data_IF_135087879699
#
_entry.id   IF_135087879699
#
_cell.length_a   1.000
_cell.length_b   1.000
_cell.length_c   1.000
_cell.angle_alpha   90.00
_cell.angle_beta   90.00
_cell.angle_gamma   90.00
#
_symmetry.space_group_name_H-M   'P 1'
#
loop_
_entity.id
_entity.type
_entity.pdbx_description
1 polymer ?
#
# COMPACT_ATOMS: atom_id res chain seq x y z
N UNK A 1 19.52 3.84 -12.93
CA UNK A 1 19.13 2.40 -12.69
C UNK A 1 19.56 1.21 -12.25
N UNK A 2 20.17 -0.02 -13.16
CA UNK A 2 20.98 -1.60 -12.80
C UNK A 2 22.15 -0.52 -11.96
N UNK A 3 22.93 0.16 -12.39
CA UNK A 3 24.02 0.69 -11.72
C UNK A 3 23.79 1.13 -9.62
N UNK A 4 22.33 1.54 -9.45
CA UNK A 4 22.61 2.45 -8.46
C UNK A 4 22.44 0.97 -7.13
N UNK A 5 21.86 0.18 -7.53
CA UNK A 5 21.84 -1.11 -6.89
C UNK A 5 22.89 -2.03 -6.47
N UNK A 6 23.79 -1.72 -7.56
CA UNK A 6 25.15 -3.25 -7.92
C UNK A 6 26.25 -2.24 -7.03
N UNK A 7 25.99 -1.27 -6.06
CA UNK A 7 26.93 -0.60 -5.19
C UNK A 7 26.56 -0.06 -4.00
N UNK A 8 25.34 0.91 -3.83
CA UNK A 8 24.21 0.93 -2.53
C UNK A 8 25.17 0.20 -1.38
N UNK A 9 25.55 1.70 -0.34
CA UNK A 9 26.45 1.38 1.16
C UNK A 9 25.85 2.45 1.74
N UNK A 10 25.05 2.50 3.11
CA UNK A 10 24.78 1.90 4.00
C UNK A 10 23.04 2.92 4.84
N UNK A 11 21.95 1.62 5.52
CA UNK A 11 21.06 2.35 6.27
C UNK A 11 20.60 1.21 7.15
N UNK A 12 19.73 1.97 8.70
CA UNK A 12 19.54 0.58 9.84
C UNK A 12 18.52 1.28 9.87
N UNK A 13 17.69 0.02 10.76
CA UNK A 13 16.39 -0.24 11.59
C UNK A 13 16.50 -1.35 13.24
N UNK A 14 16.56 -0.94 13.86
CA UNK A 14 16.66 -1.15 14.96
C UNK A 14 14.84 -1.84 15.94
N UNK A 15 14.75 -2.37 15.80
CA UNK A 15 13.67 -3.42 16.15
C UNK A 15 12.97 -4.08 17.16
N UNK A 16 14.09 -3.82 18.42
CA UNK A 16 13.42 -4.49 19.55
C UNK A 16 12.54 -3.92 20.61
N UNK A 17 12.24 -5.35 21.73
CA UNK A 17 11.30 -4.23 22.60
C UNK A 17 12.03 -3.88 23.85
N UNK A 18 11.44 -2.17 23.85
CA UNK A 18 11.53 -1.58 24.59
C UNK A 18 11.24 -2.29 26.05
N UNK A 19 11.46 -3.36 26.53
CA UNK A 19 10.97 -3.03 28.51
C UNK A 19 10.92 -1.95 28.92
N UNK A 20 9.57 -1.79 29.02
CA UNK A 20 9.13 -0.35 29.93
C UNK A 20 10.00 -0.54 32.07
N UNK A 21 11.13 -0.48 32.20
CA UNK A 21 11.16 -0.23 33.55
C UNK A 21 11.21 1.49 33.80
N UNK A 22 9.77 1.74 34.11
CA UNK A 22 9.72 2.76 34.92
C UNK A 22 9.87 4.47 34.43
N UNK A 23 8.95 4.97 33.09
CA UNK A 23 9.67 6.16 32.24
C UNK A 23 9.08 7.40 33.08
N UNK A 24 9.43 7.43 34.45
CA UNK A 24 9.86 8.78 35.10
C UNK A 24 11.36 9.54 35.38
N UNK A 25 12.52 8.57 34.85
CA UNK A 25 13.99 8.79 35.45
C UNK A 25 14.58 8.82 34.58
N UNK A 26 14.48 8.69 33.07
CA UNK A 26 15.76 8.44 32.49
C UNK A 26 16.34 9.63 31.49
N UNK A 27 17.28 10.43 32.33
CA UNK A 27 18.22 10.96 31.60
C UNK A 27 19.64 10.16 31.52
N UNK A 28 19.63 9.34 30.72
CA UNK A 28 20.61 8.05 31.38
C UNK A 28 20.62 7.31 29.62
N UNK A 29 21.79 7.31 28.53
CA UNK A 29 21.79 6.61 27.57
C UNK A 29 22.08 5.21 27.83
N UNK A 30 21.53 4.02 27.42
CA UNK A 30 21.54 3.17 27.39
C UNK A 30 21.65 2.09 25.98
N UNK A 31 22.96 2.67 25.39
CA UNK A 31 23.23 2.38 23.97
C UNK A 31 22.73 1.31 23.80
N UNK A 32 22.31 1.18 22.55
CA UNK A 32 22.25 -0.17 22.16
C UNK A 32 23.55 -0.95 21.50
N UNK A 33 23.83 -1.77 21.97
CA UNK A 33 25.13 -2.44 20.86
C UNK A 33 25.19 -2.82 19.80
N UNK A 34 26.15 -2.15 18.83
CA UNK A 34 25.69 -2.53 17.36
C UNK A 34 26.18 -4.15 16.95
N UNK A 35 26.48 -4.76 18.57
CA UNK A 35 26.51 -6.29 18.47
C UNK A 35 25.57 -7.49 18.72
N UNK A 36 24.40 -6.59 18.26
CA UNK A 36 22.57 -7.51 18.64
C UNK A 36 22.69 -8.14 17.51
N UNK A 37 22.29 -9.27 17.74
CA UNK A 37 22.43 -10.29 16.39
C UNK A 37 21.01 -10.52 15.51
N UNK A 38 20.26 -9.29 16.01
CA UNK A 38 18.91 -9.18 14.92
C UNK A 38 19.37 -7.96 14.05
N UNK A 39 20.55 -7.28 14.01
CA UNK A 39 21.15 -6.57 13.04
C UNK A 39 21.70 -6.70 12.07
N UNK A 40 20.95 -6.25 10.41
CA UNK A 40 21.11 -6.48 9.27
C UNK A 40 21.46 -5.11 8.61
N UNK A 41 22.56 -5.36 7.31
CA UNK A 41 23.53 -3.80 7.18
C UNK A 41 22.73 -4.08 5.56
N UNK A 42 22.43 -3.19 5.29
CA UNK A 42 21.92 -2.48 3.41
C UNK A 42 22.73 -0.87 3.67
N UNK A 43 22.18 -0.33 2.83
CA UNK A 43 21.94 -0.15 1.08
C UNK A 43 22.31 1.08 0.54
N UNK A 44 22.68 2.31 0.31
CA UNK A 44 23.24 3.41 -0.97
C UNK A 44 24.42 4.12 -0.76
N UNK A 45 24.77 4.71 -1.82
CA UNK A 45 26.09 5.19 -2.59
C UNK A 45 25.71 6.84 -3.35
N UNK A 46 26.42 7.89 -3.81
CA UNK A 46 26.13 9.41 -4.19
C UNK A 46 26.74 9.11 -5.90
N UNK A 47 27.39 8.12 -6.32
CA UNK A 47 28.47 8.47 -7.03
C UNK A 47 27.81 7.96 -8.83
N UNK A 48 26.56 7.00 -8.40
CA UNK A 48 25.64 6.56 -9.94
C UNK A 48 24.85 7.10 -10.59
N UNK A 49 24.67 8.63 -10.93
CA UNK A 49 24.36 9.03 -11.70
C UNK A 49 24.80 10.31 -12.63
N UNK A 50 26.09 10.31 -12.59
CA UNK A 50 26.93 11.13 -13.15
C UNK A 50 26.51 12.52 -13.33
N UNK A 51 27.03 13.61 -14.32
CA UNK A 51 26.50 14.93 -14.44
C UNK A 51 25.21 15.69 -14.46
N UNK A 52 24.26 14.46 -14.71
CA UNK A 52 22.92 14.36 -14.83
C UNK A 52 22.05 15.12 -13.71
N UNK A 53 22.44 14.66 -12.73
CA UNK A 53 22.18 15.55 -11.66
C UNK A 53 22.73 17.33 -11.59
N UNK A 54 23.67 17.90 -12.27
CA UNK A 54 23.28 19.34 -12.42
C UNK A 54 22.45 19.45 -13.71
N UNK A 55 22.20 18.98 -14.37
CA UNK A 55 21.46 19.01 -15.64
C UNK A 55 19.86 18.91 -14.79
N UNK A 56 19.75 18.25 -14.23
CA UNK A 56 18.00 17.97 -13.41
C UNK A 56 17.99 19.19 -12.76
N UNK A 57 18.89 19.90 -11.79
CA UNK A 57 18.99 20.95 -10.70
C UNK A 57 18.63 22.05 -11.51
N UNK A 58 19.15 22.68 -12.85
CA UNK A 58 19.08 23.11 -14.15
C UNK A 58 17.53 23.24 -14.57
N UNK A 59 16.64 22.47 -14.37
CA UNK A 59 15.14 22.81 -14.78
C UNK A 59 14.81 23.40 -14.03
N UNK A 60 14.75 23.66 -13.02
CA UNK A 60 14.30 24.73 -11.41
C UNK A 60 14.95 26.10 -11.51
N UNK A 61 14.13 27.23 -11.62
CA UNK A 61 14.74 28.40 -11.31
C UNK A 61 14.37 29.06 -9.86
N UNK A 62 15.33 28.23 -9.06
CA UNK A 62 15.60 29.08 -7.59
C UNK A 62 15.54 31.08 -8.07
N UNK A 63 15.58 31.60 -7.05
CA UNK A 63 15.27 33.01 -6.83
C UNK A 63 17.31 33.53 -6.59
N UNK A 64 17.36 34.35 -7.16
CA UNK A 64 18.74 34.67 -6.72
C UNK A 64 18.97 35.55 -5.06
N UNK A 65 19.57 35.08 -4.16
CA UNK A 65 19.57 35.80 -2.55
C UNK A 65 19.43 34.89 -1.89
N UNK A 66 18.25 33.66 -2.16
CA UNK A 66 18.36 32.36 -0.99
C UNK A 66 19.07 31.44 -1.39
N UNK A 67 19.36 31.29 -0.09
CA UNK A 67 20.94 30.40 0.11
C UNK A 67 19.91 28.62 -0.96
N UNK A 68 20.71 27.48 -1.42
CA UNK A 68 20.15 26.53 -1.48
C UNK A 68 19.38 25.68 -0.98
N UNK A 69 18.08 26.17 -0.13
CA UNK A 69 17.45 25.76 0.29
C UNK A 69 15.62 24.97 -0.42
N UNK A 70 15.69 23.69 -0.51
CA UNK A 70 14.57 23.48 -1.10
C UNK A 70 12.87 23.98 -1.04
N UNK A 71 12.71 24.36 0.02
CA UNK A 71 11.46 24.72 0.50
C UNK A 71 11.21 26.17 -0.61
N UNK A 72 11.94 26.57 -1.07
CA UNK A 72 11.52 27.64 -2.44
C UNK A 72 11.07 27.56 -3.62
N UNK A 73 10.75 26.36 -4.17
CA UNK A 73 10.21 25.51 -5.35
C UNK A 73 9.37 26.20 -5.80
N UNK A 74 8.40 27.45 -5.90
CA UNK A 74 7.52 28.28 -6.89
C UNK A 74 7.26 28.03 -7.74
N UNK A 75 7.04 26.84 -8.36
CA UNK A 75 6.52 26.58 -9.97
C UNK A 75 6.01 25.35 -10.54
N UNK A 76 4.84 24.98 -10.56
CA UNK A 76 4.40 23.73 -11.27
C UNK A 76 5.17 23.87 -12.68
N UNK A 77 5.77 23.16 -13.10
CA UNK A 77 6.00 22.24 -14.37
C UNK A 77 5.19 21.54 -14.80
N UNK A 78 4.26 22.24 -15.64
CA UNK A 78 2.93 21.66 -16.24
C UNK A 78 3.44 20.60 -16.78
N UNK A 79 4.84 20.06 -17.55
CA UNK A 79 4.83 18.88 -18.44
C UNK A 79 5.97 18.38 -18.11
N UNK A 80 6.69 17.55 -17.25
CA UNK A 80 7.06 16.57 -16.55
C UNK A 80 7.62 15.35 -17.61
N UNK A 81 8.42 15.52 -18.23
CA UNK A 81 9.01 14.20 -19.61
C UNK A 81 9.38 12.64 -18.31
N UNK A 82 9.25 11.68 -18.55
CA UNK A 82 9.35 10.72 -17.94
C UNK A 82 10.88 10.70 -17.28
N UNK A 83 11.73 11.30 -17.76
CA UNK A 83 13.00 11.63 -17.20
C UNK A 83 12.89 12.35 -16.16
N UNK A 84 12.08 13.77 -15.98
CA UNK A 84 12.22 14.54 -15.22
C UNK A 84 11.29 13.73 -14.08
N UNK A 85 10.23 13.19 -14.31
CA UNK A 85 9.39 12.31 -13.13
C UNK A 85 10.31 11.18 -12.82
N UNK A 86 11.29 10.76 -13.54
CA UNK A 86 12.22 9.68 -12.88
C UNK A 86 12.84 10.54 -11.80
N UNK A 87 13.48 11.58 -12.11
CA UNK A 87 14.28 12.71 -11.24
C UNK A 87 13.56 13.08 -10.09
N UNK A 88 12.27 13.43 -10.28
CA UNK A 88 11.84 14.03 -9.31
C UNK A 88 11.48 12.86 -8.47
N UNK A 89 11.05 11.62 -8.50
CA UNK A 89 10.87 10.42 -7.68
C UNK A 89 13.10 10.35 -7.29
N UNK A 90 13.52 10.16 -7.85
CA UNK A 90 14.98 10.40 -7.44
C UNK A 90 15.43 11.38 -6.38
N UNK A 91 14.88 12.74 -6.07
CA UNK A 91 14.58 13.69 -5.22
C UNK A 91 13.55 13.27 -4.15
N UNK A 92 12.88 12.81 -4.20
CA UNK A 92 11.98 12.24 -3.24
C UNK A 92 12.52 11.04 -2.38
N UNK A 93 13.11 10.39 -3.05
CA UNK A 93 13.79 8.68 -2.67
C UNK A 93 14.46 9.35 -1.78
N UNK A 94 15.47 10.59 -2.25
CA UNK A 94 16.54 11.32 -1.57
C UNK A 94 16.09 11.58 -0.06
N UNK A 95 14.76 12.42 0.01
CA UNK A 95 14.22 13.02 0.90
C UNK A 95 13.68 12.09 1.65
N UNK A 96 13.67 11.21 1.49
CA UNK A 96 13.09 9.74 2.53
C UNK A 96 14.06 9.08 2.99
N UNK A 97 15.43 8.67 2.19
CA UNK A 97 16.59 8.20 2.96
C UNK A 97 16.89 8.89 3.60
N UNK A 98 16.83 10.34 3.24
CA UNK A 98 17.99 11.57 4.44
C UNK A 98 16.47 11.37 5.65
N UNK A 99 15.32 10.75 5.67
CA UNK A 99 14.55 11.20 6.66
C UNK A 99 13.70 12.21 6.65
N UNK A 100 14.18 13.59 5.56
CA UNK A 100 13.55 15.01 6.06
C UNK A 100 12.17 14.87 5.79
N UNK A 101 11.64 14.13 4.41
CA UNK A 101 10.41 13.70 4.45
C UNK A 101 9.37 13.76 5.70
N UNK A 102 9.90 12.48 6.27
CA UNK A 102 8.93 11.96 7.16
C UNK A 102 8.96 13.13 8.36
N UNK A 103 10.08 13.60 8.72
CA UNK A 103 10.27 14.48 9.84
C UNK A 103 9.38 15.72 9.61
N UNK A 104 9.42 16.08 8.18
CA UNK A 104 9.15 17.44 8.01
C UNK A 104 7.33 17.19 7.99
N UNK A 105 7.25 15.77 7.76
CA UNK A 105 5.24 16.15 7.18
C UNK A 105 4.51 14.92 8.34
N UNK A 106 5.63 14.15 9.07
CA UNK A 106 4.83 13.41 10.02
C UNK A 106 4.41 12.28 9.71
N UNK A 107 4.69 11.72 8.29
CA UNK A 107 3.72 10.46 7.48
C UNK A 107 4.62 9.42 6.92
N UNK A 108 3.79 8.21 7.09
CA UNK A 108 4.65 7.02 6.92
C UNK A 108 3.67 6.81 5.34
N UNK A 109 3.76 7.59 4.62
CA UNK A 109 2.38 7.18 3.61
C UNK A 109 3.26 6.47 2.38
N UNK A 110 5.30 6.92 2.71
CA UNK A 110 5.80 6.26 1.46
C UNK A 110 6.28 4.42 2.14
N UNK A 111 6.00 4.26 3.28
CA UNK A 111 6.17 3.13 3.58
C UNK A 111 5.18 1.94 3.14
N UNK A 112 3.56 2.33 2.82
CA UNK A 112 2.71 1.54 2.48
C UNK A 112 3.39 1.43 1.03
N UNK A 113 4.14 2.13 -0.03
CA UNK A 113 4.22 1.00 -0.97
C UNK A 113 5.59 0.32 -1.10
N UNK A 114 5.56 -0.09 0.22
CA UNK A 114 7.39 -1.20 0.70
C UNK A 114 6.59 -2.29 0.31
N UNK A 115 4.83 -2.78 0.58
CA UNK A 115 4.62 -3.99 -0.15
C UNK A 115 4.86 -4.51 -1.57
N UNK A 116 4.88 -3.31 -2.37
CA UNK A 116 4.65 -3.58 -3.79
C UNK A 116 6.13 -3.83 -4.41
N UNK A 117 7.30 -4.77 -4.19
CA UNK A 117 8.17 -5.35 -4.60
C UNK A 117 8.24 -6.46 -5.81
N UNK A 118 8.51 -6.26 -7.02
CA UNK A 118 8.57 -6.64 -8.12
C UNK A 118 10.11 -7.48 -8.53
N UNK A 119 11.30 -6.49 -8.02
CA UNK A 119 12.49 -6.70 -8.53
C UNK A 119 13.54 -7.04 -7.56
N UNK A 120 13.39 -6.97 -6.31
CA UNK A 120 14.00 -7.73 -5.10
C UNK A 120 13.06 -8.51 -4.14
N UNK A 121 12.73 -9.47 -4.16
CA UNK A 121 11.70 -9.93 -3.31
C UNK A 121 12.50 -10.08 -1.86
N UNK A 122 13.85 -10.62 -1.69
CA UNK A 122 14.97 -10.67 -0.68
C UNK A 122 14.68 -8.98 0.43
N UNK A 123 14.27 -8.42 -0.39
CA UNK A 123 14.09 -6.83 0.46
C UNK A 123 13.24 -6.97 1.92
N UNK A 124 13.40 -6.31 3.60
CA UNK A 124 13.03 -6.57 4.54
C UNK A 124 11.37 -6.23 4.05
N UNK A 125 10.62 -6.71 5.25
CA UNK A 125 8.75 -6.32 4.94
C UNK A 125 8.77 -4.94 4.48
N UNK A 126 9.56 -3.73 5.13
CA UNK A 126 9.37 -2.61 5.01
C UNK A 126 9.92 -1.93 4.12
N UNK A 127 11.00 -2.16 3.63
CA UNK A 127 12.51 -1.42 2.61
C UNK A 127 11.49 -1.41 1.11
N UNK A 128 11.54 -0.79 1.00
CA UNK A 128 10.98 0.25 -0.56
C UNK A 128 11.87 -0.20 -1.66
N UNK A 129 11.14 -1.11 -2.70
CA UNK A 129 11.31 -2.03 -4.12
C UNK A 129 11.81 -0.16 -4.97
N UNK A 130 12.23 0.69 -4.97
CA UNK A 130 12.23 1.68 -5.88
C UNK A 130 12.51 1.58 -7.28
N UNK A 131 12.99 0.39 -7.82
CA UNK A 131 12.80 0.19 -8.88
C UNK A 131 11.41 -0.34 -9.57
N UNK A 132 10.47 -0.25 -9.14
CA UNK A 132 9.50 -0.60 -9.80
C UNK A 132 8.75 0.18 -10.24
N UNK A 133 8.95 1.80 -10.04
CA UNK A 133 9.05 2.69 -10.65
C UNK A 133 9.76 2.60 -12.47
N UNK A 134 10.48 2.04 -12.48
CA UNK A 134 11.18 1.41 -14.48
C UNK A 134 10.17 0.61 -14.88
N UNK A 135 8.72 -0.09 -13.93
CA UNK A 135 8.81 -1.29 -14.81
C UNK A 135 7.36 -1.52 -15.07
N UNK A 136 6.69 -1.37 -16.58
CA UNK A 136 5.48 -1.85 -17.31
C UNK A 136 4.06 -2.23 -16.11
N UNK A 137 4.89 -2.98 -14.79
CA UNK A 137 3.73 -3.57 -14.28
C UNK A 137 3.16 -2.07 -13.50
N UNK A 138 3.32 -0.99 -13.77
CA UNK A 138 2.97 0.39 -12.94
C UNK A 138 1.65 0.18 -12.97
N UNK A 139 0.73 -0.54 -13.59
CA UNK A 139 -0.71 -0.41 -13.11
C UNK A 139 -1.03 -0.36 -11.79
N UNK A 140 -0.23 -1.58 -11.30
CA UNK A 140 -0.47 -1.49 -9.82
C UNK A 140 -0.13 -0.17 -9.04
N UNK A 141 0.89 0.56 -9.08
CA UNK A 141 1.71 1.33 -8.38
C UNK A 141 0.60 3.24 -8.84
N UNK A 142 0.17 2.96 -9.83
CA UNK A 142 -0.76 3.82 -10.18
C UNK A 142 -1.97 4.06 -9.71
N UNK A 143 -2.71 2.88 -9.30
CA UNK A 143 -3.61 2.19 -8.74
C UNK A 143 -3.46 2.59 -7.05
N UNK A 144 -2.87 2.21 -6.07
CA UNK A 144 -2.34 2.06 -4.88
C UNK A 144 -2.14 3.82 -4.88
N UNK A 145 -1.49 4.56 -5.30
CA UNK A 145 -1.43 6.03 -5.59
C UNK A 145 -2.43 6.37 -5.48
N UNK A 146 -3.18 6.38 -6.29
CA UNK A 146 -4.70 6.42 -6.44
C UNK A 146 -5.60 6.63 -5.28
N UNK A 147 -5.52 5.00 -4.56
CA UNK A 147 -6.46 4.82 -3.24
C UNK A 147 -5.82 4.82 -1.96
N UNK A 148 -4.56 5.03 -2.06
CA UNK A 148 -3.58 5.36 -0.95
C UNK A 148 -4.82 7.07 0.24
N UNK A 149 -4.51 7.58 -0.30
CA UNK A 149 -5.20 8.98 -0.06
C UNK A 149 -6.74 9.27 0.73
N UNK A 150 -7.73 8.08 0.17
CA UNK A 150 -8.84 7.67 0.07
C UNK A 150 -8.65 6.77 1.79
N UNK A 151 -7.86 6.14 2.56
CA UNK A 151 -8.01 5.52 3.66
C UNK A 151 -7.73 6.41 4.67
N UNK A 152 -8.70 6.50 5.33
CA UNK A 152 -8.99 7.59 6.68
C UNK A 152 -8.66 7.10 8.07
N UNK A 153 -7.70 7.27 8.70
CA UNK A 153 -7.29 6.86 9.98
C UNK A 153 -8.28 7.79 10.75
N UNK A 154 -8.89 7.26 12.56
CA UNK A 154 -9.48 8.15 13.05
C UNK A 154 -8.59 9.25 13.39
N UNK A 155 -9.57 10.06 13.90
CA UNK A 155 -9.18 11.48 14.26
C UNK A 155 -8.26 11.24 15.66
N UNK A 156 -9.25 10.15 16.04
CA UNK A 156 -8.95 9.76 17.54
C UNK A 156 -7.93 9.12 17.80
N UNK A 157 -6.91 8.59 16.69
CA UNK A 157 -5.45 8.19 16.83
C UNK A 157 -4.50 9.13 17.77
N UNK A 158 -3.54 9.22 18.93
CA UNK A 158 -2.78 9.95 19.40
C UNK A 158 -1.66 10.42 18.08
N UNK A 159 -1.04 11.58 18.23
CA UNK A 159 -0.48 11.80 17.01
C UNK A 159 0.63 11.23 16.67
N UNK A 160 1.03 11.12 15.54
CA UNK A 160 2.13 10.70 15.01
C UNK A 160 3.56 10.97 15.42
N UNK A 161 4.10 9.96 16.56
CA UNK A 161 5.31 9.90 16.95
C UNK A 161 6.26 8.86 16.36
N UNK A 162 6.58 10.14 15.44
CA UNK A 162 7.68 9.41 14.26
C UNK A 162 9.17 10.55 14.55
N UNK A 163 10.27 9.95 14.81
CA UNK A 163 11.40 10.52 14.64
C UNK A 163 12.36 9.75 13.51
N UNK A 164 13.50 10.12 13.04
CA UNK A 164 14.15 9.83 12.61
C UNK A 164 15.70 10.32 13.13
N UNK A 165 16.12 8.83 13.89
CA UNK A 165 17.17 9.16 14.55
C UNK A 165 18.60 7.91 14.33
N UNK A 166 19.46 9.45 13.95
CA UNK A 166 21.25 8.80 13.28
C UNK A 166 21.08 8.49 12.07
N UNK A 167 20.84 6.09 11.97
CA UNK A 167 20.32 5.81 10.73
C UNK A 167 19.09 5.37 11.09
N UNK A 168 17.89 4.92 12.02
CA UNK A 168 16.99 4.80 11.84
C UNK A 168 15.52 5.39 11.99
N UNK A 169 14.86 4.46 11.59
CA UNK A 169 13.11 5.22 11.73
C UNK A 169 12.01 4.56 13.04
N UNK A 170 12.41 5.19 13.55
CA UNK A 170 11.49 5.22 14.84
C UNK A 170 10.26 5.18 15.04
N UNK A 171 8.99 4.68 14.62
CA UNK A 171 7.65 5.23 14.81
C UNK A 171 6.95 4.19 16.17
N UNK A 172 5.87 4.77 16.92
CA UNK A 172 5.03 4.76 18.21
C UNK A 172 3.98 3.99 17.18
N UNK A 173 3.71 3.10 17.06
CA UNK A 173 2.21 2.30 16.68
C UNK A 173 1.68 1.92 18.08
N UNK A 174 -0.19 1.51 17.56
CA UNK A 174 -0.76 0.91 18.10
C UNK A 174 -1.05 -0.42 17.81
N UNK A 175 -0.96 -1.41 18.70
CA UNK A 175 -1.26 -2.64 18.32
C UNK A 175 -2.92 -3.14 18.18
N UNK A 176 -3.25 -3.35 17.12
CA UNK A 176 -4.65 -4.00 16.54
C UNK A 176 -4.79 -5.62 17.23
N UNK A 177 -4.02 -6.28 16.75
CA UNK A 177 -4.36 -7.92 16.55
C UNK A 177 -3.22 -8.43 16.11
N UNK A 178 -3.29 -9.98 16.78
CA UNK A 178 -2.75 -10.42 15.82
C UNK A 178 -2.77 -11.69 14.98
N UNK A 179 -2.54 -11.82 13.69
CA UNK A 179 -2.84 -12.63 12.45
C UNK A 179 -2.76 -14.34 13.05
N UNK A 180 -4.07 -14.61 12.87
CA UNK A 180 -4.61 -16.46 13.54
C UNK A 180 -4.98 -17.59 12.12
N UNK A 181 -4.77 -16.45 10.92
CA UNK A 181 -4.78 -17.84 9.07
C UNK A 181 -4.89 -16.67 8.60
N UNK A 182 -4.56 -17.46 7.23
CA UNK A 182 -4.04 -16.85 6.19
C UNK A 182 -4.74 -17.47 4.50
N UNK A 183 -5.09 -16.98 3.60
CA UNK A 183 -5.58 -17.21 2.11
C UNK A 183 -4.00 -18.21 1.18
N UNK A 184 -4.66 -18.27 0.54
CA UNK A 184 -3.42 -18.71 -0.80
C UNK A 184 -2.73 -17.31 -1.28
N UNK A 185 -1.81 -17.35 -1.60
CA UNK A 185 -0.63 -15.80 -2.36
C UNK A 185 -1.93 -15.70 -4.10
N UNK A 186 -2.16 -14.60 -4.11
CA UNK A 186 -2.38 -14.43 -5.43
C UNK A 186 -1.67 -13.59 -5.97
N UNK A 187 -0.56 -15.33 -6.46
CA UNK A 187 0.74 -15.02 -7.38
C UNK A 187 0.78 -15.18 -9.02
N UNK A 188 -0.29 -15.53 -9.86
CA UNK A 188 -0.72 -15.60 -10.94
C UNK A 188 -1.38 -14.49 -11.36
N UNK A 189 -1.22 -13.76 -12.57
CA UNK A 189 -2.42 -12.93 -13.14
C UNK A 189 -3.26 -13.68 -13.93
N UNK A 190 -3.55 -15.02 -13.98
CA UNK A 190 -4.10 -16.27 -15.04
C UNK A 190 -5.75 -16.24 -14.61
N UNK A 191 -6.44 -16.35 -15.14
CA UNK A 191 -8.41 -16.21 -14.51
C UNK A 191 -8.14 -17.40 -13.79
N UNK A 192 -7.35 -18.25 -14.16
CA UNK A 192 -7.78 -19.17 -13.32
C UNK A 192 -7.47 -19.81 -11.69
N UNK A 193 -5.93 -19.03 -11.40
CA UNK A 193 -5.59 -18.86 -10.03
C UNK A 193 -6.12 -17.91 -9.62
N UNK A 194 -6.75 -16.66 -10.20
CA UNK A 194 -7.37 -15.92 -9.89
C UNK A 194 -8.65 -16.02 -8.85
N UNK A 195 -9.52 -16.99 -9.41
CA UNK A 195 -10.75 -17.36 -9.10
C UNK A 195 -10.35 -18.89 -8.29
N UNK A 196 -9.36 -19.37 -7.95
CA UNK A 196 -8.90 -20.76 -7.30
C UNK A 196 -8.54 -19.65 -5.91
N UNK A 197 -7.90 -18.45 -6.26
CA UNK A 197 -7.97 -17.77 -4.89
C UNK A 197 -8.69 -17.13 -4.49
N UNK A 198 -10.03 -17.17 -5.23
CA UNK A 198 -10.87 -16.01 -4.53
C UNK A 198 -11.84 -16.90 -4.05
N UNK A 199 -11.71 -18.21 -4.00
CA UNK A 199 -12.75 -19.25 -3.64
C UNK A 199 -12.06 -19.71 -2.24
N UNK A 200 -10.46 -20.31 -2.20
CA UNK A 200 -10.32 -20.30 -1.06
C UNK A 200 -9.96 -19.29 -0.24
N UNK A 201 -10.16 -18.36 -0.86
CA UNK A 201 -10.37 -16.83 0.35
C UNK A 201 -11.83 -16.71 1.06
N UNK A 202 -12.75 -17.12 0.34
CA UNK A 202 -13.95 -17.29 0.47
C UNK A 202 -14.22 -18.59 1.88
N UNK A 203 -13.91 -19.52 1.30
CA UNK A 203 -13.81 -21.06 1.84
C UNK A 203 -12.85 -20.51 3.67
N UNK A 204 -12.14 -20.13 3.33
CA UNK A 204 -11.60 -19.56 4.51
C UNK A 204 -12.17 -18.61 5.91
N UNK A 205 -13.18 -17.83 5.23
CA UNK A 205 -13.98 -16.83 5.83
C UNK A 205 -15.13 -17.74 6.50
N UNK A 206 -15.75 -18.55 5.17
CA UNK A 206 -17.28 -19.15 5.38
C UNK A 206 -16.87 -20.53 6.68
N UNK A 207 -15.65 -20.97 6.72
CA UNK A 207 -15.45 -21.90 7.64
C UNK A 207 -15.44 -21.81 9.00
N UNK A 208 -15.43 -20.22 9.51
CA UNK A 208 -15.29 -19.24 10.53
C UNK A 208 -16.84 -17.99 10.73
N UNK A 209 -17.22 -18.26 9.86
CA UNK A 209 -18.38 -16.59 10.02
C UNK A 209 -19.05 -17.11 8.66
N UNK A 210 -20.65 -16.63 9.20
CA UNK A 210 -21.80 -16.81 8.71
C UNK A 210 -21.68 -15.75 7.68
N UNK A 211 -21.80 -15.50 6.35
CA UNK A 211 -22.18 -14.07 5.17
C UNK A 211 -22.80 -13.17 5.91
N UNK A 212 -24.09 -13.53 6.64
CA UNK A 212 -24.74 -12.12 6.91
C UNK A 212 -24.78 -12.37 8.67
N UNK A 213 -23.76 -12.75 9.09
CA UNK A 213 -23.52 -12.36 10.58
C UNK A 213 -22.81 -10.97 10.27
N UNK A 214 -22.96 -9.97 11.91
CA UNK A 214 -22.43 -8.44 11.75
C UNK A 214 -20.91 -8.68 12.03
N UNK A 215 -20.07 -8.40 10.90
CA UNK A 215 -18.66 -7.78 10.89
C UNK A 215 -18.59 -7.02 12.23
N UNK A 216 -17.10 -7.03 12.38
CA UNK A 216 -16.74 -5.87 14.00
C UNK A 216 -17.15 -4.65 13.82
N UNK A 217 -17.23 -3.92 12.53
CA UNK A 217 -17.56 -2.62 11.86
C UNK A 217 -18.72 -2.31 11.95
N UNK A 218 -19.61 -3.43 11.87
CA UNK A 218 -21.43 -2.45 11.70
C UNK A 218 -22.08 -2.94 10.74
N UNK A 219 -20.93 -3.61 9.78
CA UNK A 219 -21.07 -4.39 8.10
C UNK A 219 -21.87 -5.71 8.43
N UNK A 220 -21.97 -6.24 7.21
CA UNK A 220 -22.05 -8.09 7.18
C UNK A 220 -20.19 -8.40 7.20
N UNK A 221 -20.52 -9.81 7.22
CA UNK A 221 -18.64 -10.76 6.92
C UNK A 221 -19.26 -10.82 5.29
N UNK A 222 -19.91 -10.85 4.62
CA UNK A 222 -20.23 -10.38 3.30
C UNK A 222 -19.76 -9.31 2.71
N UNK A 223 -20.06 -8.18 3.17
CA UNK A 223 -20.04 -7.10 2.99
C UNK A 223 -18.45 -6.71 3.34
N UNK A 224 -17.95 -6.93 4.71
CA UNK A 224 -16.31 -6.39 4.73
C UNK A 224 -15.76 -7.42 3.89
N UNK A 225 -15.57 -8.94 3.35
CA UNK A 225 -15.20 -9.63 2.05
C UNK A 225 -15.30 -8.56 0.99
N UNK A 226 -16.02 -8.27 0.55
CA UNK A 226 -16.10 -7.84 -0.91
C UNK A 226 -15.10 -6.67 -0.39
N UNK A 227 -15.79 -5.44 0.21
CA UNK A 227 -14.42 -4.43 0.66
C UNK A 227 -13.15 -4.50 0.69
N UNK A 228 -12.85 -5.95 1.33
CA UNK A 228 -11.66 -6.27 1.63
C UNK A 228 -10.95 -6.58 0.07
N UNK A 229 -11.29 -7.39 -0.63
CA UNK A 229 -10.89 -7.79 -2.10
C UNK A 229 -10.97 -6.00 -2.97
N UNK A 230 -11.70 -5.10 -2.82
CA UNK A 230 -11.40 -3.51 -3.35
C UNK A 230 -10.62 -2.94 -2.51
N UNK A 231 -10.22 -3.10 -1.55
CA UNK A 231 -9.73 -2.09 -0.64
C UNK A 231 -10.34 -0.98 -0.55
N UNK A 232 -11.78 -1.23 0.01
CA UNK A 232 -13.00 -0.69 0.26
C UNK A 232 -13.13 0.68 -0.91
N UNK A 233 -12.45 0.44 -2.08
CA UNK A 233 -12.90 1.69 -3.68
C UNK A 233 -13.16 0.59 -4.43
N UNK A 234 -13.21 1.37 -5.80
CA UNK A 234 -13.59 1.45 -6.86
C UNK A 234 -13.26 2.57 -7.94
N UNK A 235 -12.93 2.12 -8.80
CA UNK A 235 -12.88 3.58 -10.23
C UNK A 235 -14.68 3.92 -10.07
N UNK A 236 -14.51 5.69 -10.32
CA UNK A 236 -15.67 6.07 -10.87
C UNK A 236 -15.61 7.27 -11.79
N UNK A 237 -16.08 7.52 -12.65
CA UNK A 237 -15.75 8.05 -14.26
C UNK A 237 -14.42 8.56 -14.46
N UNK A 238 -13.81 9.21 -13.29
CA UNK A 238 -12.52 9.80 -13.71
C UNK A 238 -11.63 9.53 -12.59
N UNK A 239 -11.72 8.72 -11.54
CA UNK A 239 -10.89 9.07 -10.13
C UNK A 239 -11.17 7.93 -9.41
N UNK A 240 -10.27 7.17 -8.78
CA UNK A 240 -10.31 6.34 -7.81
C UNK A 240 -11.77 6.85 -6.43
N UNK A 241 -12.62 6.43 -5.66
CA UNK A 241 -13.56 6.76 -4.59
C UNK A 241 -13.41 5.62 -3.60
N UNK A 242 -13.65 6.18 -2.69
CA UNK A 242 -14.55 4.85 -1.84
C UNK A 242 -15.80 4.22 -2.09
N UNK A 243 -15.81 2.96 -1.78
CA UNK A 243 -17.02 2.39 -2.50
C UNK A 243 -17.87 2.09 -1.13
N UNK A 244 -18.94 2.40 -1.07
CA UNK A 244 -20.63 2.69 -0.42
C UNK A 244 -21.09 1.28 -0.41
N UNK A 245 -22.39 1.65 0.19
CA UNK A 245 -23.23 0.23 0.56
C UNK A 245 -23.80 0.25 -1.05
N UNK A 246 -24.13 0.92 -1.68
CA UNK A 246 -24.97 0.49 -3.06
C UNK A 246 -23.70 -0.05 -4.12
N UNK A 247 -22.68 0.48 -4.41
CA UNK A 247 -21.51 -0.60 -5.27
C UNK A 247 -21.41 -1.41 -4.39
N UNK A 248 -21.15 -2.23 -3.17
CA UNK A 248 -21.30 -3.21 -2.79
C UNK A 248 -22.06 -4.28 -2.95
N UNK A 249 -23.60 -3.60 -2.90
CA UNK A 249 -24.82 -4.23 -2.79
C UNK A 249 -24.68 -5.01 -4.49
N UNK A 250 -24.71 -3.89 -5.08
CA UNK A 250 -24.16 -4.21 -6.65
C UNK A 250 -23.64 -4.99 -7.12
N UNK A 251 -22.44 -4.72 -6.70
CA UNK A 251 -21.19 -6.14 -7.14
C UNK A 251 -21.76 -7.55 -6.45
N UNK A 252 -21.95 -7.31 -4.83
CA UNK A 252 -22.58 -8.79 -4.87
C UNK A 252 -23.74 -9.63 -5.63
N UNK A 253 -24.66 -8.90 -6.06
CA UNK A 253 -25.31 -9.76 -6.97
C UNK A 253 -25.06 -9.85 -8.10
N UNK A 254 -24.10 -8.91 -8.83
CA UNK A 254 -23.86 -9.22 -10.32
C UNK A 254 -22.58 -10.46 -9.87
N UNK A 255 -21.86 -10.39 -8.71
CA UNK A 255 -20.81 -11.75 -9.30
C UNK A 255 -21.07 -12.90 -8.69
N UNK A 256 -22.25 -12.91 -8.49
CA UNK A 256 -22.74 -14.42 -8.38
C UNK A 256 -23.22 -15.33 -10.14
N UNK A 257 -23.51 -14.26 -10.62
CA UNK A 257 -23.45 -14.08 -12.54
C UNK A 257 -22.49 -14.79 -13.20
N UNK A 258 -21.36 -13.30 -12.63
CA UNK A 258 -20.58 -13.24 -14.01
C UNK A 258 -18.99 -14.39 -13.18
N UNK A 259 -19.06 -14.97 -11.94
CA UNK A 259 -18.48 -16.11 -11.80
C UNK A 259 -18.45 -17.27 -12.66
N UNK A 260 -20.17 -17.50 -12.99
CA UNK A 260 -20.30 -18.37 -13.89
C UNK A 260 -20.11 -18.35 -15.19
N UNK A 261 -20.26 -16.91 -15.77
CA UNK A 261 -19.64 -16.92 -17.03
C UNK A 261 -18.06 -16.23 -17.78
N UNK A 262 -17.53 -15.85 -16.12
CA UNK A 262 -15.58 -15.78 -16.62
C UNK A 262 -15.21 -17.16 -16.43
N UNK A 263 -15.82 -18.28 -16.29
CA UNK A 263 -15.58 -19.93 -16.12
C UNK A 263 -15.88 -20.10 -17.52
N UNK A 264 -16.51 -19.36 -18.69
CA UNK A 264 -16.84 -19.71 -19.88
C UNK A 264 -16.33 -19.20 -21.00
N UNK A 265 -15.47 -18.18 -21.06
CA UNK A 265 -15.14 -17.58 -22.01
C UNK A 265 -13.67 -16.51 -21.71
N UNK A 266 -12.45 -16.34 -22.02
CA UNK A 266 -11.65 -15.16 -22.36
C UNK A 266 -11.93 -14.63 -24.16
N UNK A 267 -13.17 -14.76 -24.49
CA UNK A 267 -13.49 -14.24 -25.76
C UNK A 267 -14.95 -14.33 -26.29
N UNK A 268 -15.92 -13.76 -24.90
CA UNK A 268 -16.97 -13.20 -25.56
C UNK A 268 -17.42 -11.86 -24.55
N UNK A 269 -16.02 -11.09 -24.41
CA UNK A 269 -16.32 -9.71 -23.79
C UNK A 269 -17.54 -9.11 -23.55
N UNK A 270 -19.11 -8.96 -24.20
CA UNK A 270 -19.69 -8.09 -24.76
C UNK A 270 -20.98 -9.07 -24.57
N UNK A 271 -21.64 -9.67 -23.92
CA UNK A 271 -22.88 -10.74 -23.91
C UNK A 271 -23.58 -10.95 -22.53
N UNK A 272 -23.36 -10.48 -21.18
CA UNK A 272 -23.96 -11.30 -20.29
C UNK A 272 -24.97 -10.28 -19.35
N UNK A 273 -24.69 -9.20 -19.40
CA UNK A 273 -25.49 -8.19 -18.86
C UNK A 273 -26.86 -7.65 -20.27
N UNK A 274 -27.80 -7.49 -20.19
CA UNK A 274 -28.43 -6.61 -20.93
C UNK A 274 -28.23 -5.09 -20.79
N UNK A 275 -27.27 -4.48 -21.85
CA UNK A 275 -26.57 -3.06 -22.03
C UNK A 275 -27.63 -1.34 -21.74
N UNK A 276 -29.16 -2.07 -21.72
CA UNK A 276 -30.05 -0.92 -21.42
C UNK A 276 -29.44 -0.54 -19.78
N UNK A 277 -29.15 -1.59 -19.16
CA UNK A 277 -29.21 -1.09 -17.65
C UNK A 277 -28.27 -0.47 -17.24
N UNK A 278 -28.66 0.68 -16.11
CA UNK A 278 -27.71 1.61 -16.17
C UNK A 278 -27.38 1.63 -14.54
N UNK A 279 -26.03 2.04 -13.38
CA UNK A 279 -26.27 2.01 -12.62
C UNK A 279 -25.75 3.57 -12.24
N UNK A 280 -26.21 4.52 -11.04
CA UNK A 280 -26.49 5.53 -10.86
C UNK A 280 -25.39 5.53 -9.91
N UNK A 281 -24.18 6.65 -10.00
CA UNK A 281 -23.32 6.97 -9.01
C UNK A 281 -24.00 8.09 -7.90
N UNK A 282 -23.33 8.32 -7.25
CA UNK A 282 -23.71 9.09 -6.17
C UNK A 282 -23.67 10.55 -6.27
N UNK A 283 -23.01 10.70 -7.56
CA UNK A 283 -23.20 12.34 -8.38
C UNK A 283 -24.74 12.67 -8.63
N UNK A 284 -25.21 11.33 -8.87
CA UNK A 284 -26.54 11.68 -10.08
C UNK A 284 -26.14 11.11 -11.23
N UNK A 285 -24.88 10.79 -11.93
CA UNK A 285 -24.51 10.73 -12.99
C UNK A 285 -24.40 8.78 -13.11
N UNK A 286 -25.39 8.57 -14.31
CA UNK A 286 -25.32 6.98 -14.62
C UNK A 286 -24.52 6.86 -15.37
N UNK A 287 -24.03 5.31 -15.47
CA UNK A 287 -23.11 5.19 -16.07
C UNK A 287 -23.68 3.16 -16.58
N UNK A 288 -23.40 2.85 -17.92
CA UNK A 288 -23.69 1.24 -17.86
C UNK A 288 -23.00 0.44 -17.39
N UNK A 289 -23.95 -0.35 -16.72
CA UNK A 289 -23.67 -1.39 -15.52
C UNK A 289 -23.06 -2.26 -15.39
N UNK A 290 -22.94 -2.44 -16.85
CA UNK A 290 -21.12 -3.96 -16.95
C UNK A 290 -19.71 -2.87 -17.19
N UNK A 291 -20.13 -1.43 -17.67
CA UNK A 291 -18.99 -0.70 -17.25
C UNK A 291 -19.00 -0.25 -15.71
N UNK A 292 -19.26 -0.06 -14.50
CA UNK A 292 -19.18 -0.29 -13.56
C UNK A 292 -18.95 -1.69 -12.69
N UNK A 293 -19.29 -2.50 -12.86
CA UNK A 293 -19.18 -3.74 -12.92
C UNK A 293 -17.39 -4.19 -13.01
N UNK A 294 -16.76 -3.82 -14.11
CA UNK A 294 -15.27 -3.70 -14.83
C UNK A 294 -14.76 -2.90 -13.89
N UNK A 295 -15.07 -1.25 -13.85
CA UNK A 295 -14.83 -0.65 -12.86
C UNK A 295 -14.28 -1.41 -11.30
N UNK A 296 -15.07 -1.96 -10.66
CA UNK A 296 -15.07 -2.91 -9.39
C UNK A 296 -13.84 -3.83 -9.83
N UNK A 297 -13.97 -4.31 -10.85
CA UNK A 297 -13.38 -5.78 -10.79
C UNK A 297 -11.81 -5.22 -11.51
N UNK A 298 -11.61 -4.34 -11.88
CA UNK A 298 -9.98 -3.90 -12.16
C UNK A 298 -9.95 -3.52 -10.74
N UNK A 299 -10.35 -2.48 -9.91
CA UNK A 299 -9.55 -2.39 -8.84
C UNK A 299 -9.65 -3.59 -8.20
N UNK A 300 -9.88 -4.36 -8.03
CA UNK A 300 -9.83 -6.15 -7.71
C UNK A 300 -8.84 -6.62 -8.02
N UNK A 301 -8.62 -6.59 -9.11
CA UNK A 301 -7.73 -7.06 -9.62
C UNK A 301 -6.24 -6.47 -9.26
N UNK A 302 -6.00 -5.01 -9.67
CA UNK A 302 -4.66 -4.22 -9.03
C UNK A 302 -4.66 -4.32 -7.74
N UNK A 303 -5.75 -4.27 -6.79
CA UNK A 303 -5.39 -4.40 -4.75
C UNK A 303 -4.93 -5.84 -4.44
N UNK A 304 -5.48 -7.24 -5.70
CA UNK A 304 -5.18 -8.52 -4.58
C UNK A 304 -4.00 -8.81 -5.16
N UNK A 305 -3.34 -8.65 -6.22
CA UNK A 305 -2.42 -9.15 -6.80
C UNK A 305 -1.10 -9.34 -6.05
N UNK A 306 -0.24 -10.28 -6.04
CA UNK A 306 1.00 -10.65 -5.31
C UNK A 306 0.41 -10.43 -3.67
N UNK A 307 -0.87 -10.14 -3.07
CA UNK A 307 -1.15 -10.60 -1.59
C UNK A 307 -1.57 -11.76 -1.26
N UNK A 308 -1.84 -11.94 -0.22
CA UNK A 308 -2.91 -12.50 0.65
C UNK A 308 -3.76 -12.24 1.22
N UNK A 309 -5.00 -13.02 1.61
CA UNK A 309 -5.90 -12.36 2.86
C UNK A 309 -5.23 -13.07 3.67
N UNK A 310 -5.68 -12.60 4.84
CA UNK A 310 -5.72 -12.82 6.58
C UNK A 310 -6.98 -12.71 7.41
N UNK A 311 -6.76 -13.23 8.51
CA UNK A 311 -7.87 -13.55 9.45
C UNK A 311 -7.23 -13.29 10.86
N UNK A 312 -7.36 -12.30 11.89
CA UNK A 312 -7.01 -12.17 12.91
C UNK A 312 -7.67 -12.46 14.27
N UNK A 313 -7.04 -12.51 15.19
CA UNK A 313 -7.97 -13.34 16.61
C UNK A 313 -9.26 -12.49 17.15
N UNK A 314 -8.97 -11.18 16.64
CA UNK A 314 -10.67 -10.65 17.33
C UNK A 314 -11.57 -10.52 16.05
N UNK A 315 -11.01 -11.05 14.90
CA UNK A 315 -12.06 -11.22 13.83
C UNK A 315 -12.32 -10.14 12.81
N UNK A 316 -10.76 -9.49 12.52
CA UNK A 316 -10.47 -8.58 11.47
C UNK A 316 -10.08 -9.16 10.29
N UNK A 317 -10.46 -8.65 8.80
CA UNK A 317 -10.10 -9.24 7.72
C UNK A 317 -9.44 -8.17 7.11
N UNK A 318 -8.42 -8.62 6.15
CA UNK A 318 -7.77 -7.94 5.45
C UNK A 318 -6.52 -8.30 4.48
N UNK A 319 -5.90 -7.83 3.58
CA UNK A 319 -4.87 -7.97 2.76
C UNK A 319 -3.41 -7.83 3.59
N UNK A 320 -2.14 -8.35 2.96
CA UNK A 320 -1.20 -7.86 3.33
C UNK A 320 0.03 -8.76 2.02
N UNK A 321 1.02 -8.46 1.73
CA UNK A 321 2.22 -8.89 0.81
C UNK A 321 2.24 -10.76 1.43
N UNK A 322 2.58 -11.84 0.27
CA UNK A 322 3.01 -12.65 0.30
C UNK A 322 4.19 -13.10 1.60
N UNK A 323 4.70 -12.12 2.01
CA UNK A 323 5.79 -12.74 2.89
C UNK A 323 4.92 -12.65 4.36
N UNK A 324 3.56 -12.62 4.83
CA UNK A 324 2.96 -12.83 5.84
C UNK A 324 2.78 -13.97 6.06
N UNK A 325 2.82 -14.00 7.74
CA UNK A 325 2.97 -15.26 8.67
C UNK A 325 1.30 -15.70 9.73
N UNK A 326 1.19 -16.37 10.26
CA UNK A 326 0.47 -16.95 11.26
C UNK A 326 1.28 -16.41 12.44
N UNK A 327 0.61 -15.48 13.27
CA UNK A 327 1.38 -14.88 14.93
C UNK A 327 2.15 -13.90 14.57
N UNK A 328 2.15 -13.32 13.29
CA UNK A 328 2.44 -11.94 12.96
C UNK A 328 1.61 -10.66 13.59
N UNK A 329 1.86 -9.61 14.09
CA UNK A 329 1.58 -8.89 15.21
C UNK A 329 0.91 -7.42 13.90
N UNK A 330 -0.06 -7.30 13.80
CA UNK A 330 -0.63 -6.10 13.10
C UNK A 330 -0.79 -4.61 13.75
N UNK A 331 -0.08 -3.52 13.84
CA UNK A 331 -0.36 -2.05 14.30
C UNK A 331 -0.45 -1.11 13.34
N UNK A 332 -1.27 -0.26 14.02
CA UNK A 332 -1.35 1.51 13.43
C UNK A 332 -0.84 2.02 13.93
N UNK A 333 0.32 2.80 12.95
CA UNK A 333 0.60 3.93 13.02
C UNK A 333 0.05 5.07 12.75
N UNK A 334 -0.09 6.45 13.68
CA UNK A 334 -0.30 7.49 13.06
C UNK A 334 0.72 8.30 12.73
N UNK A 335 -0.16 8.00 10.73
CA UNK A 335 0.73 9.42 9.71
C UNK A 335 0.88 7.81 8.93
N UNK A 336 0.77 7.01 9.17
CA UNK A 336 0.26 5.89 8.03
C UNK A 336 -0.97 5.80 7.52
N UNK A 337 -1.35 5.71 6.40
CA UNK A 337 -2.81 5.59 5.41
C UNK A 337 -3.34 4.41 6.22
N UNK A 338 -2.46 3.02 5.90
CA UNK A 338 -2.63 1.75 6.03
C UNK A 338 -2.20 1.29 7.26
N UNK A 339 -2.92 0.08 7.78
CA UNK A 339 -2.32 -0.87 8.92
C UNK A 339 -1.29 -1.21 8.34
N UNK A 340 -0.12 -1.70 9.45
CA UNK A 340 0.89 -2.28 8.90
C UNK A 340 1.09 -3.88 10.12
N UNK A 341 1.77 -5.03 8.90
CA UNK A 341 2.33 -6.49 9.55
C UNK A 341 3.56 -6.38 9.77
N UNK A 342 3.68 -6.87 11.01
CA UNK A 342 5.13 -6.37 11.84
C UNK A 342 5.06 -8.46 12.07
N UNK A 343 6.52 -8.88 10.92
CA UNK A 343 7.06 -10.00 10.82
C UNK A 343 8.51 -9.85 12.81
N UNK A 344 7.43 -10.74 13.66
CA UNK A 344 7.54 -11.08 14.95
C UNK A 344 9.03 -12.49 15.00
#
# INVERSE_FOLDING_TARGET
MGGIYSKCREAFVWMGEMQTQQATDIVGSSAISETDEKCYHFYGDETDFDGKWEDYLSTFTFKDGEERNPGAISGVVADLSASAMSLHCAWLLRSLAAGYYIELTSSLLPLSFAGLKNRYPELPSWAIDWTIFEQSDGEQYEVWKAILPLFRLSNDLPTAHIKVEEEALIARGVEVDVITALGTTMDQSTHFAFQASLESWRDLILLKHDPENPYAMGSTWNDAWLRTLCADCCWGANSARRANSHDIAFFSANLSVEFQDLLLSDHQKHHSTPSSEFFRLENGMQVPSDAHFNDIWGMIKSVIQGRKLFLTKKGYLGLSNKGILSGNTMFIFPGAPTPSVYCT
#
